data_IF_939519072931
#
_entry.id   IF_939519072931
#
_cell.length_a   1.000
_cell.length_b   1.000
_cell.length_c   1.000
_cell.angle_alpha   90.00
_cell.angle_beta   90.00
_cell.angle_gamma   90.00
#
_symmetry.space_group_name_H-M   'P 1'
#
loop_
_entity.id
_entity.type
_entity.pdbx_description
1 polymer ?
#
# COMPACT_ATOMS: atom_id res chain seq x y z
N UNK A 1 -15.13 -3.79 -4.27
CA UNK A 1 -14.65 -5.02 -3.69
C UNK A 1 -14.49 -6.47 -4.60
N UNK A 2 -13.39 -6.34 -4.86
CA UNK A 2 -13.76 -7.82 -5.58
C UNK A 2 -13.60 -9.23 -4.33
N UNK A 3 -14.68 -10.08 -4.58
CA UNK A 3 -15.25 -11.39 -3.78
C UNK A 3 -14.36 -12.24 -4.38
N UNK A 4 -13.03 -12.56 -3.01
CA UNK A 4 -12.28 -13.25 -2.66
C UNK A 4 -13.78 -14.27 -2.42
N UNK A 5 -13.52 -15.51 -2.05
CA UNK A 5 -14.07 -16.47 -0.92
C UNK A 5 -14.08 -16.31 0.09
N UNK A 6 -14.72 -15.68 1.44
CA UNK A 6 -14.61 -15.38 2.57
C UNK A 6 -13.81 -15.62 3.25
N UNK A 7 -13.43 -16.75 3.36
CA UNK A 7 -12.13 -17.46 4.27
C UNK A 7 -10.45 -17.33 3.70
N UNK A 8 -10.33 -17.12 2.21
CA UNK A 8 -9.41 -17.00 1.40
C UNK A 8 -8.86 -15.25 1.66
N UNK A 9 -9.90 -14.70 1.57
CA UNK A 9 -9.61 -13.17 1.71
C UNK A 9 -9.50 -12.68 2.96
N UNK A 10 -10.33 -13.17 3.90
CA UNK A 10 -9.49 -13.15 5.24
C UNK A 10 -8.40 -13.13 5.89
N UNK A 11 -7.83 -14.46 5.21
CA UNK A 11 -6.43 -15.14 5.61
C UNK A 11 -6.05 -14.17 5.24
N UNK A 12 -5.46 -13.86 3.72
CA UNK A 12 -4.59 -13.15 3.38
C UNK A 12 -4.82 -11.89 4.09
N UNK A 13 -5.57 -11.06 4.29
CA UNK A 13 -5.45 -9.58 4.72
C UNK A 13 -4.94 -10.20 5.77
N UNK A 14 -5.19 -10.91 7.06
CA UNK A 14 -4.59 -11.52 8.21
C UNK A 14 -3.37 -11.63 8.09
N UNK A 15 -2.66 -11.95 7.20
CA UNK A 15 -0.90 -12.19 7.02
C UNK A 15 -0.24 -11.08 6.43
N UNK A 16 -1.05 -10.63 5.50
CA UNK A 16 -0.29 -9.08 5.07
C UNK A 16 -0.65 -8.11 6.60
N UNK A 17 -1.66 -7.76 7.05
CA UNK A 17 -1.31 -7.47 8.23
C UNK A 17 -0.08 -7.68 9.22
N UNK A 18 0.05 -8.81 9.47
CA UNK A 18 1.03 -9.20 10.12
C UNK A 18 2.68 -8.74 9.60
N UNK A 19 2.78 -8.87 8.21
CA UNK A 19 3.69 -8.32 7.35
C UNK A 19 3.55 -6.96 7.53
N UNK A 20 2.18 -6.52 7.58
CA UNK A 20 2.50 -4.40 7.53
C UNK A 20 3.66 -3.95 9.04
N UNK A 21 3.43 -4.67 10.06
CA UNK A 21 3.32 -4.43 11.40
C UNK A 21 4.80 -3.93 11.80
N UNK A 22 5.67 -3.99 11.11
CA UNK A 22 7.23 -3.55 10.89
C UNK A 22 7.36 -2.18 10.67
N UNK A 23 6.37 -1.86 9.36
CA UNK A 23 6.11 -0.64 8.60
C UNK A 23 5.33 0.52 9.65
N UNK A 24 4.71 -0.07 10.48
CA UNK A 24 3.40 0.58 11.21
C UNK A 24 3.59 2.36 11.21
N UNK A 25 5.26 2.82 11.43
CA UNK A 25 5.98 3.94 12.31
C UNK A 25 6.16 4.41 10.69
N UNK A 26 6.37 3.93 9.58
CA UNK A 26 6.54 4.92 8.30
C UNK A 26 5.21 5.01 7.70
N UNK A 27 4.48 3.98 7.92
CA UNK A 27 3.35 4.08 7.17
C UNK A 27 2.82 5.25 7.58
N UNK A 28 2.31 5.36 9.01
CA UNK A 28 2.21 6.34 9.56
C UNK A 28 2.68 7.88 9.03
N UNK A 29 4.20 7.92 9.18
CA UNK A 29 4.64 9.21 9.19
C UNK A 29 3.70 9.80 7.39
N UNK A 30 3.68 8.41 6.45
CA UNK A 30 3.09 8.99 5.32
C UNK A 30 1.22 9.26 5.28
N UNK A 31 0.70 8.43 6.18
CA UNK A 31 -0.23 8.86 6.36
C UNK A 31 -0.53 10.51 7.22
N UNK A 32 0.38 11.23 7.88
CA UNK A 32 0.37 12.76 8.39
C UNK A 32 0.83 13.15 7.01
N UNK A 33 1.70 13.18 5.84
CA UNK A 33 1.79 13.77 4.70
C UNK A 33 0.59 13.60 3.96
N UNK A 34 0.03 12.95 4.11
CA UNK A 34 -1.42 12.23 2.74
C UNK A 34 -2.28 13.12 3.77
N UNK A 35 -2.69 13.35 5.09
CA UNK A 35 -3.57 14.11 5.40
C UNK A 35 -3.12 15.66 5.21
N UNK A 36 -2.02 16.03 5.51
CA UNK A 36 -1.74 17.09 5.49
C UNK A 36 -1.83 18.36 3.50
N UNK A 37 -1.41 17.00 2.77
CA UNK A 37 -1.85 17.30 1.19
C UNK A 37 -3.05 17.58 1.08
N UNK A 38 -4.02 16.70 2.20
CA UNK A 38 -5.58 16.87 1.73
C UNK A 38 -6.33 18.47 2.27
N UNK A 39 -5.66 19.08 3.43
CA UNK A 39 -5.96 20.44 3.81
C UNK A 39 -6.12 21.31 2.80
N UNK A 40 -7.23 22.63 2.80
CA UNK A 40 -7.58 23.14 1.75
C UNK A 40 -6.29 23.58 0.60
N UNK A 41 -5.25 24.54 1.68
CA UNK A 41 -4.70 25.42 1.08
C UNK A 41 -3.46 24.26 0.24
N UNK A 42 -3.03 22.99 0.56
CA UNK A 42 -2.34 22.10 -0.04
C UNK A 42 -2.88 21.36 -1.27
N UNK A 43 -4.15 21.15 -0.97
CA UNK A 43 -5.14 20.59 -2.22
C UNK A 43 -5.18 21.52 -3.59
N UNK A 44 -5.52 22.76 -2.87
CA UNK A 44 -4.81 24.04 -4.15
C UNK A 44 -3.92 24.03 -4.63
N UNK A 45 -3.14 24.34 -4.00
CA UNK A 45 -1.23 24.28 -4.48
C UNK A 45 -1.42 22.90 -5.23
N UNK A 46 -1.43 21.76 -4.97
CA UNK A 46 -1.79 20.36 -5.42
C UNK A 46 -2.41 20.21 -6.77
N UNK A 47 -3.08 20.93 -6.90
CA UNK A 47 -4.37 20.60 -8.04
C UNK A 47 -4.20 21.66 -9.35
N UNK A 48 -3.16 22.48 -9.16
CA UNK A 48 -2.54 23.45 -9.90
C UNK A 48 -1.60 22.27 -10.71
N UNK A 49 -1.13 20.90 -10.11
CA UNK A 49 0.19 20.31 -10.59
C UNK A 49 -0.38 19.02 -11.09
N UNK A 50 -1.24 18.46 -10.82
CA UNK A 50 -1.59 17.14 -10.62
C UNK A 50 -3.25 17.25 -10.41
N UNK A 51 -4.22 16.49 -11.40
CA UNK A 51 -5.49 16.22 -10.87
C UNK A 51 -5.64 15.05 -9.56
N UNK A 52 -4.49 14.67 -9.58
CA UNK A 52 -4.41 13.27 -8.16
C UNK A 52 -4.67 13.58 -6.99
N UNK A 53 -5.75 13.37 -6.22
CA UNK A 53 -6.13 13.06 -5.02
C UNK A 53 -5.08 12.79 -3.96
N UNK A 54 -4.89 13.13 -2.41
CA UNK A 54 -4.40 11.97 -1.68
C UNK A 54 -5.50 10.95 -1.18
N UNK A 55 -5.09 9.98 -0.93
CA UNK A 55 -6.23 8.51 -0.32
C UNK A 55 -5.36 8.47 1.20
N UNK A 56 -6.36 8.49 1.59
CA UNK A 56 -5.96 7.64 3.25
C UNK A 56 -6.17 5.80 3.11
N UNK A 57 -5.49 5.49 3.74
CA UNK A 57 -5.64 3.90 4.26
C UNK A 57 -6.56 3.63 5.24
N UNK A 58 -7.25 2.61 4.69
CA UNK A 58 -8.17 1.96 5.77
C UNK A 58 -7.53 0.35 6.11
N UNK A 59 -7.24 0.67 7.50
CA UNK A 59 -6.27 -0.34 8.31
C UNK A 59 -6.58 -1.33 8.21
N UNK A 60 -7.78 -1.74 8.38
CA UNK A 60 -8.21 -2.98 7.81
C UNK A 60 -8.52 -3.40 7.24
N UNK A 61 -7.84 -3.04 5.45
CA UNK A 61 -7.61 -4.24 4.92
C UNK A 61 -6.35 -3.47 3.76
N UNK A 62 -5.43 -4.24 3.80
CA UNK A 62 -4.77 -4.64 3.22
C UNK A 62 -4.44 -3.97 1.41
N UNK A 63 -5.22 -3.81 0.44
CA UNK A 63 -5.92 -3.50 -0.34
C UNK A 63 -5.60 -1.65 -0.04
N UNK A 64 -6.40 -1.55 0.89
CA UNK A 64 -6.29 0.35 1.08
C UNK A 64 -4.25 1.03 1.48
N UNK A 65 -4.13 0.02 2.08
CA UNK A 65 -2.36 0.22 2.07
C UNK A 65 -1.40 0.22 0.96
N UNK A 66 -1.97 -0.74 -0.07
CA UNK A 66 -1.12 -0.60 -1.07
C UNK A 66 -1.97 0.43 -2.00
N UNK A 67 -2.98 0.68 -2.20
CA UNK A 67 -3.62 1.96 -3.03
C UNK A 67 -2.99 2.94 -2.19
N UNK A 68 -3.06 2.86 -1.21
CA UNK A 68 -2.00 4.45 -0.45
C UNK A 68 -1.22 4.83 -0.65
N UNK A 69 -0.13 3.55 -1.12
CA UNK A 69 1.32 3.90 -1.18
C UNK A 69 1.43 3.91 -2.79
N UNK A 70 0.99 3.28 -3.52
CA UNK A 70 0.65 3.55 -5.05
C UNK A 70 0.75 5.36 -4.95
N UNK A 71 -0.88 5.91 -4.39
CA UNK A 71 -0.87 7.11 -4.78
C UNK A 71 0.24 8.09 -3.90
N UNK A 72 0.81 7.52 -2.85
CA UNK A 72 1.41 8.64 -2.58
C UNK A 72 3.08 8.66 -3.29
N UNK A 73 3.44 7.50 -4.31
CA UNK A 73 4.13 7.62 -4.78
C UNK A 73 4.02 8.26 -5.99
N UNK A 74 3.02 7.99 -6.65
CA UNK A 74 2.31 9.39 -7.91
C UNK A 74 2.54 10.63 -7.42
N UNK A 75 2.03 10.69 -6.63
CA UNK A 75 1.96 12.57 -5.45
C UNK A 75 2.98 13.07 -5.79
N UNK A 76 4.20 11.78 -5.32
CA UNK A 76 5.58 12.27 -4.57
C UNK A 76 6.19 13.23 -6.10
N UNK A 77 6.25 12.90 -7.15
CA UNK A 77 6.37 13.38 -8.49
C UNK A 77 6.08 14.89 -8.59
N UNK A 78 4.92 15.47 -8.20
CA UNK A 78 4.53 16.58 -7.77
C UNK A 78 5.20 17.51 -6.64
N UNK A 79 5.33 16.87 -5.91
CA UNK A 79 5.90 17.99 -4.64
C UNK A 79 7.38 18.03 -4.77
N UNK A 80 7.68 19.33 -4.53
CA UNK A 80 8.79 20.33 -4.79
C UNK A 80 9.01 19.50 -3.53
N UNK A 81 10.70 19.38 -3.88
CA UNK A 81 11.64 19.32 -2.62
C UNK A 81 11.86 20.22 -1.85
N UNK A 82 11.97 22.14 -2.51
CA UNK A 82 11.78 22.82 -2.16
C UNK A 82 11.01 23.89 -1.34
N UNK A 83 9.69 22.79 -1.50
CA UNK A 83 8.32 23.24 -0.85
C UNK A 83 8.73 22.94 1.17
N UNK A 84 9.69 23.74 1.55
CA UNK A 84 10.09 24.23 3.09
C UNK A 84 8.69 23.90 3.94
N UNK A 85 7.07 24.07 3.63
CA UNK A 85 6.15 23.60 4.62
C UNK A 85 6.15 21.91 4.43
N UNK A 86 6.93 21.12 3.12
CA UNK A 86 6.48 19.80 3.26
C UNK A 86 7.85 19.14 3.43
N UNK A 87 8.57 20.25 3.13
CA UNK A 87 9.88 19.28 3.66
C UNK A 87 10.16 18.77 5.19
N UNK A 88 9.80 18.91 6.25
CA UNK A 88 9.70 19.04 7.36
C UNK A 88 8.55 17.16 7.70
N UNK A 89 7.78 16.95 6.82
CA UNK A 89 6.86 16.08 6.73
C UNK A 89 7.21 14.96 5.51
N UNK A 90 8.40 14.71 4.67
CA UNK A 90 8.74 13.91 3.96
C UNK A 90 9.28 12.74 5.14
N UNK A 91 9.38 11.75 4.15
CA UNK A 91 9.77 10.77 4.71
C UNK A 91 11.41 10.71 4.24
N UNK A 92 12.52 9.80 5.51
CA UNK A 92 13.74 9.99 4.95
C UNK A 92 13.98 8.76 3.85
N UNK A 93 15.48 9.12 3.09
CA UNK A 93 15.89 8.64 1.78
C UNK A 93 15.62 7.20 1.97
N UNK A 94 16.23 6.53 3.62
CA UNK A 94 15.88 4.87 4.01
C UNK A 94 14.39 4.51 3.91
N UNK A 95 13.68 5.03 4.18
CA UNK A 95 12.42 4.99 4.92
C UNK A 95 11.64 4.75 3.56
N UNK A 96 11.88 5.86 2.30
CA UNK A 96 11.34 6.09 1.35
C UNK A 96 11.79 4.64 0.00
N UNK A 97 12.90 4.11 0.48
CA UNK A 97 13.53 3.05 -0.51
C UNK A 97 12.34 1.74 0.21
N UNK A 98 12.33 2.00 1.36
CA UNK A 98 11.76 0.14 2.11
C UNK A 98 10.29 0.46 1.92
N UNK A 99 9.38 1.51 1.88
CA UNK A 99 8.04 1.39 1.06
C UNK A 99 8.04 1.50 -0.18
N UNK A 100 9.06 1.97 -1.18
CA UNK A 100 9.15 1.28 -2.20
C UNK A 100 9.25 -0.40 -2.17
N UNK A 101 10.23 -0.96 -1.35
CA UNK A 101 10.37 -2.44 -1.74
C UNK A 101 8.53 -2.97 -1.09
N UNK A 102 8.34 -2.03 0.07
CA UNK A 102 6.86 -2.96 0.39
C UNK A 102 6.09 -3.01 -0.83
N UNK A 103 5.82 -1.60 -1.43
CA UNK A 103 4.62 -1.60 -2.57
C UNK A 103 4.62 -2.29 -3.82
N UNK A 104 6.21 -2.78 -3.93
CA UNK A 104 6.41 -3.73 -5.14
C UNK A 104 6.42 -4.89 -4.32
N UNK A 105 6.41 -5.42 -3.00
CA UNK A 105 5.45 -6.92 -2.72
C UNK A 105 3.81 -6.91 -2.30
N UNK A 106 3.37 -5.69 -2.04
CA UNK A 106 1.67 -5.96 -2.22
C UNK A 106 1.74 -5.78 -3.81
N UNK A 107 2.04 -5.30 -4.97
CA UNK A 107 1.71 -5.42 -5.75
C UNK A 107 1.68 -6.93 -6.49
N UNK A 108 2.59 -7.48 -6.10
CA UNK A 108 3.04 -8.90 -6.48
C UNK A 108 1.75 -10.14 -5.39
N UNK A 109 1.70 -9.40 -4.53
CA UNK A 109 0.32 -9.83 -4.14
C UNK A 109 -0.97 -10.02 -4.73
N UNK A 110 -1.32 -8.13 -5.12
CA UNK A 110 -2.64 -7.94 -6.22
C UNK A 110 -2.51 -8.78 -7.36
N UNK A 111 -1.62 -9.16 -7.69
CA UNK A 111 -0.91 -9.77 -9.12
C UNK A 111 -1.74 -10.72 -9.21
N UNK A 112 -1.55 -12.41 -8.28
CA UNK A 112 -1.71 -12.73 -7.70
C UNK A 112 -2.97 -13.21 -6.97
N UNK A 113 -3.37 -12.19 -6.26
CA UNK A 113 -4.87 -12.16 -6.33
C UNK A 113 -5.86 -11.80 -7.22
N UNK A 114 -5.60 -11.35 -8.15
CA UNK A 114 -6.50 -10.95 -9.58
C UNK A 114 -6.06 -12.79 -10.32
N UNK A 115 -5.02 -13.39 -10.19
CA UNK A 115 -4.81 -14.33 -11.08
C UNK A 115 -5.63 -15.32 -10.47
N UNK A 116 -6.01 -15.52 -9.06
CA UNK A 116 -6.54 -16.45 -8.33
C UNK A 116 -7.71 -16.23 -8.85
N UNK A 117 -8.56 -15.24 -9.26
CA UNK A 117 -10.11 -15.02 -8.76
C UNK A 117 -10.17 -15.02 -10.59
N UNK A 118 -9.79 -15.01 -11.49
CA UNK A 118 -9.72 -15.43 -12.59
C UNK A 118 -9.77 -16.81 -13.19
N UNK A 119 -8.78 -17.95 -12.64
CA UNK A 119 -8.80 -19.16 -12.74
C UNK A 119 -9.86 -19.55 -12.06
N UNK A 120 -10.87 -20.55 -12.63
CA UNK A 120 -11.88 -21.20 -12.00
C UNK A 120 -10.90 -22.11 -10.93
N UNK A 121 -9.95 -21.98 -10.53
CA UNK A 121 -9.31 -22.94 -9.52
C UNK A 121 -10.44 -23.53 -8.40
N UNK A 122 -10.56 -24.68 -8.43
CA UNK A 122 -11.14 -25.65 -7.04
C UNK A 122 -10.65 -24.70 -6.08
N UNK A 123 -11.54 -24.87 -4.77
CA UNK A 123 -11.32 -24.13 -3.73
C UNK A 123 -9.92 -24.63 -3.35
N UNK A 124 -9.60 -25.59 -3.52
CA UNK A 124 -8.71 -26.27 -2.85
C UNK A 124 -6.84 -25.75 -3.47
N UNK A 125 -7.05 -25.89 -4.93
CA UNK A 125 -5.66 -25.18 -5.64
C UNK A 125 -5.58 -23.69 -4.84
N UNK A 126 -6.64 -22.78 -5.05
CA UNK A 126 -6.48 -21.78 -4.64
C UNK A 126 -6.08 -21.15 -3.26
N UNK A 127 -6.40 -22.26 -2.35
CA UNK A 127 -5.73 -22.45 -0.68
C UNK A 127 -3.74 -22.75 -0.92
N UNK A 128 -3.65 -23.68 -1.82
CA UNK A 128 -2.60 -24.31 -2.22
C UNK A 128 -1.26 -22.65 -2.65
N UNK A 129 -1.86 -22.28 -3.33
CA UNK A 129 -1.40 -20.85 -3.98
C UNK A 129 -0.88 -19.91 -2.76
N UNK A 130 -2.10 -19.39 -2.54
CA UNK A 130 -2.02 -18.86 -1.07
C UNK A 130 -1.31 -19.23 -0.15
N UNK A 131 -1.16 -19.89 0.53
CA UNK A 131 -0.57 -20.85 1.84
C UNK A 131 1.01 -21.16 0.66
N UNK A 132 1.71 -21.31 -0.30
CA UNK A 132 2.78 -20.94 -0.31
C UNK A 132 3.41 -19.62 -0.67
N UNK A 133 2.65 -18.71 -1.25
CA UNK A 133 2.30 -17.03 -1.16
C UNK A 133 2.77 -16.71 0.65
N UNK A 134 2.25 -17.62 1.28
CA UNK A 134 1.68 -17.18 2.88
C UNK A 134 3.41 -17.65 3.24
N UNK A 135 4.24 -18.67 2.58
CA UNK A 135 5.35 -19.32 3.18
C UNK A 135 6.53 -18.45 2.51
N UNK A 136 6.16 -17.80 1.32
CA UNK A 136 6.92 -16.91 0.77
C UNK A 136 7.27 -15.58 1.45
N UNK A 137 6.10 -15.06 1.96
CA UNK A 137 6.43 -13.82 2.44
C UNK A 137 6.89 -14.35 4.01
N UNK A 138 6.48 -15.15 4.38
CA UNK A 138 7.91 -15.37 5.74
C UNK A 138 9.09 -15.34 5.53
N UNK A 139 9.19 -15.94 4.62
CA UNK A 139 10.97 -15.75 3.83
C UNK A 139 11.03 -14.66 4.00
N UNK A 140 10.49 -13.41 3.30
CA UNK A 140 11.40 -11.72 3.32
C UNK A 140 11.28 -11.27 4.89
N UNK A 141 11.00 -12.04 5.63
CA UNK A 141 11.53 -11.88 6.69
C UNK A 141 12.75 -11.83 7.96
N UNK A 142 13.88 -12.22 7.02
CA UNK A 142 15.06 -12.15 7.26
C UNK A 142 16.08 -10.83 6.85
#
# INVERSE_FOLDING_TARGET
GFPLVGCVSHRLNLAVRSFLSPYEDDLYQVRLLMKHLSTIKQAAKLQLKTPLKPKLRQETRWWSTYSFLTRYFNLLEFLSADDEELAGGLPTPAVHRELKALKEQLSDVESISKKLQCDDLDLLGAGDQLDGLLETQRSFSH
#
